data_IF_335496325591
#
_entry.id   IF_335496325591
#
_cell.length_a   1.000
_cell.length_b   1.000
_cell.length_c   1.000
_cell.angle_alpha   90.00
_cell.angle_beta   90.00
_cell.angle_gamma   90.00
#
_symmetry.space_group_name_H-M   'P 1'
#
loop_
_entity.id
_entity.type
_entity.pdbx_description
1 polymer ?
#
# COMPACT_ATOMS: atom_id res chain seq x y z
N UNK A 1 -17.72 -10.48 9.50
CA UNK A 1 -16.61 -9.83 7.90
C UNK A 1 -15.63 -9.88 9.13
N UNK A 2 -14.57 -10.28 8.78
CA UNK A 2 -13.08 -10.07 9.08
C UNK A 2 -12.50 -8.67 8.09
N UNK A 3 -12.16 -7.87 9.10
CA UNK A 3 -11.82 -6.27 8.47
C UNK A 3 -10.17 -6.98 8.43
N UNK A 4 -9.71 -6.26 6.66
CA UNK A 4 -8.36 -6.19 6.46
C UNK A 4 -7.28 -4.96 6.43
N UNK A 5 -6.56 -4.92 7.38
CA UNK A 5 -5.60 -3.76 7.77
C UNK A 5 -4.01 -4.26 6.84
N UNK A 6 -3.31 -3.29 6.17
CA UNK A 6 -1.92 -2.93 6.05
C UNK A 6 -1.09 -1.85 6.71
N UNK A 7 -0.22 -2.32 7.36
CA UNK A 7 0.91 -1.46 7.98
C UNK A 7 1.89 -1.55 7.04
N UNK A 8 2.20 -0.23 6.99
CA UNK A 8 3.46 -0.07 6.80
C UNK A 8 4.32 1.08 6.93
N UNK A 9 5.64 0.25 7.03
CA UNK A 9 6.82 0.55 7.88
C UNK A 9 7.74 1.69 7.53
N UNK A 10 8.09 3.02 8.40
CA UNK A 10 9.11 3.75 8.03
C UNK A 10 10.44 3.20 7.21
N UNK A 11 11.04 3.72 6.33
CA UNK A 11 12.61 3.08 5.85
C UNK A 11 13.09 4.22 5.48
N UNK A 12 12.68 5.62 4.87
CA UNK A 12 13.78 6.13 4.03
C UNK A 12 13.94 5.85 2.29
N UNK A 13 14.71 6.13 1.99
CA UNK A 13 14.92 5.52 0.71
C UNK A 13 14.68 3.91 0.50
N UNK A 14 14.37 3.33 1.52
CA UNK A 14 14.02 1.75 1.08
C UNK A 14 12.30 1.61 1.53
N UNK A 15 11.84 2.43 1.56
CA UNK A 15 10.22 2.05 1.22
C UNK A 15 10.05 1.78 -0.43
N UNK A 16 11.17 1.92 -1.09
CA UNK A 16 11.36 1.25 -2.66
C UNK A 16 11.10 -0.42 -2.68
N UNK A 17 11.30 -1.20 -1.49
CA UNK A 17 11.09 -2.44 -1.35
C UNK A 17 9.84 -3.05 -0.72
N UNK A 18 8.91 -1.73 -0.86
CA UNK A 18 7.65 -1.79 0.32
C UNK A 18 6.96 -1.79 -1.09
N UNK A 19 7.30 -1.13 -2.08
CA UNK A 19 6.78 -0.65 -2.91
C UNK A 19 6.88 -1.70 -4.42
N UNK A 20 8.04 -2.52 -3.83
CA UNK A 20 8.04 -3.82 -4.78
C UNK A 20 7.31 -5.06 -4.65
N UNK A 21 7.32 -5.12 -3.26
CA UNK A 21 6.25 -5.96 -2.52
C UNK A 21 4.86 -5.99 -3.11
N UNK A 22 4.40 -4.69 -2.80
CA UNK A 22 2.93 -3.99 -2.83
C UNK A 22 2.58 -4.24 -4.53
N UNK A 23 3.47 -4.17 -5.41
CA UNK A 23 3.10 -4.27 -7.05
C UNK A 23 3.42 -5.82 -7.42
N UNK A 24 3.90 -6.45 -6.57
CA UNK A 24 3.96 -8.03 -6.58
C UNK A 24 2.36 -8.82 -5.56
N UNK A 25 1.91 -8.08 -5.06
CA UNK A 25 0.81 -8.76 -4.54
C UNK A 25 -0.81 -7.99 -5.09
N UNK A 26 -0.46 -7.00 -6.00
CA UNK A 26 -1.68 -6.22 -6.55
C UNK A 26 -1.09 -7.19 -8.00
N UNK A 27 -0.19 -7.84 -8.53
CA UNK A 27 -0.35 -8.71 -9.50
C UNK A 27 -0.62 -9.88 -9.42
N UNK A 28 -0.72 -10.46 -8.27
CA UNK A 28 -0.77 -12.15 -8.02
C UNK A 28 -2.69 -11.53 -7.32
N UNK A 29 -2.68 -10.67 -6.64
CA UNK A 29 -4.26 -10.77 -6.31
C UNK A 29 -5.38 -10.41 -7.75
N UNK A 30 -4.64 -9.35 -8.75
CA UNK A 30 -5.61 -8.93 -9.94
C UNK A 30 -6.20 -7.83 -9.35
N UNK A 31 -6.22 -6.85 -8.66
CA UNK A 31 -6.28 -6.38 -8.19
C UNK A 31 -5.55 -4.75 -7.20
N UNK A 32 -6.22 -3.63 -7.06
CA UNK A 32 -5.02 -2.79 -6.55
C UNK A 32 -5.70 -2.87 -5.02
N UNK A 33 -4.02 -2.51 -4.61
CA UNK A 33 -4.27 -2.59 -3.07
C UNK A 33 -5.40 -1.67 -2.05
N UNK A 34 -5.73 -0.83 -2.72
CA UNK A 34 -6.79 -0.07 -1.94
C UNK A 34 -8.09 -1.21 -2.03
N UNK A 35 -8.32 -2.14 -3.25
CA UNK A 35 -8.97 -2.61 -2.87
C UNK A 35 -9.29 -4.12 -2.23
N UNK A 36 -7.89 -4.48 -2.03
CA UNK A 36 -7.69 -5.53 -1.47
C UNK A 36 -7.68 -4.98 0.69
N UNK A 37 -7.64 -4.18 0.99
CA UNK A 37 -7.27 -3.97 2.48
C UNK A 37 -8.60 -2.42 2.41
N UNK A 38 -9.55 -2.96 4.21
CA UNK A 38 -10.06 -2.02 4.55
C UNK A 38 -9.79 -0.85 5.32
N UNK A 39 -8.62 -1.16 6.35
CA UNK A 39 -7.42 -0.01 6.66
C UNK A 39 -6.01 0.06 5.90
N UNK A 40 -5.20 1.09 5.88
CA UNK A 40 -4.12 1.91 5.25
C UNK A 40 -3.50 2.30 6.36
N UNK A 41 -2.42 1.62 6.97
CA UNK A 41 -1.41 3.14 7.92
C UNK A 41 -0.36 2.30 7.48
N UNK A 42 0.60 4.01 7.98
CA UNK A 42 2.19 3.47 8.09
C UNK A 42 2.74 4.38 8.94
N UNK A 43 4.33 4.74 8.98
CA UNK A 43 4.88 5.63 10.06
C UNK A 43 5.97 6.62 8.67
N UNK A 44 6.30 7.40 9.14
CA UNK A 44 7.20 8.44 7.95
C UNK A 44 6.98 7.76 6.07
N UNK A 45 8.17 6.95 5.56
CA UNK A 45 8.04 6.91 4.38
C UNK A 45 6.97 5.68 4.13
N UNK A 46 6.74 4.63 5.13
CA UNK A 46 5.44 4.20 5.14
C UNK A 46 4.29 5.08 5.12
N UNK A 47 3.74 5.73 5.55
CA UNK A 47 2.60 6.79 5.35
C UNK A 47 2.57 7.52 4.34
N UNK A 48 3.35 8.23 3.87
CA UNK A 48 3.57 8.66 2.63
C UNK A 48 3.38 8.04 1.82
N UNK A 49 3.62 6.44 1.36
CA UNK A 49 3.01 5.19 0.31
C UNK A 49 1.31 5.46 0.57
N UNK A 50 1.19 5.05 2.06
CA UNK A 50 -0.25 4.71 2.83
C UNK A 50 -1.24 6.26 2.21
N UNK A 51 -0.77 7.16 2.12
CA UNK A 51 -1.36 8.01 1.31
C UNK A 51 -1.30 8.33 0.02
N UNK A 52 -0.25 7.98 -0.66
CA UNK A 52 -0.26 7.59 -2.10
C UNK A 52 -1.46 6.85 -2.63
N UNK A 53 -1.44 5.31 -1.68
CA UNK A 53 -2.64 4.42 -2.18
C UNK A 53 -3.80 4.89 -2.27
N UNK A 54 -4.21 5.57 -0.61
CA UNK A 54 -5.49 6.31 -0.88
C UNK A 54 -5.55 7.45 -1.58
N UNK A 55 -4.88 8.01 -1.90
CA UNK A 55 -5.52 9.15 -2.76
C UNK A 55 -5.12 9.11 -3.94
N UNK A 56 -4.52 8.10 -4.62
CA UNK A 56 -4.44 7.65 -6.13
C UNK A 56 -5.64 7.90 -6.80
N UNK A 57 -6.13 8.74 -7.67
CA UNK A 57 -6.80 8.91 -8.36
C UNK A 57 -6.66 7.82 -9.27
N UNK A 58 -7.12 6.92 -9.74
CA UNK A 58 -6.81 5.96 -10.69
C UNK A 58 -6.28 6.13 -12.00
N UNK A 59 -4.99 6.08 -12.47
CA UNK A 59 -4.43 6.32 -13.66
C UNK A 59 -4.81 4.98 -14.19
N UNK A 60 -5.62 5.73 -15.23
CA UNK A 60 -6.63 5.07 -16.27
C UNK A 60 -5.90 4.16 -17.17
#
# INVERSE_FOLDING_TARGET
MDDRVLCLDGGGIRGIIILEILEAIEKEAGKPIKDLFDWIGGTSTGGIIALGIATAHLRN
#
